data_IF_349630018467
#
_entry.id   IF_349630018467
#
_cell.length_a   1.000
_cell.length_b   1.000
_cell.length_c   1.000
_cell.angle_alpha   90.00
_cell.angle_beta   90.00
_cell.angle_gamma   90.00
#
_symmetry.space_group_name_H-M   'P 1'
#
loop_
_entity.id
_entity.type
_entity.pdbx_description
1 polymer ?
#
# COMPACT_ATOMS: atom_id res chain seq x y z
N UNK A 1 40.36 17.39 -14.51
CA UNK A 1 39.90 17.00 -13.50
C UNK A 1 38.94 16.02 -13.05
N UNK A 2 38.79 15.01 -13.61
CA UNK A 2 37.65 14.73 -13.07
C UNK A 2 36.53 14.56 -11.98
N UNK A 3 36.07 15.24 -11.60
CA UNK A 3 35.41 15.11 -10.16
C UNK A 3 34.02 14.01 -10.36
N UNK A 4 34.44 12.96 -9.47
CA UNK A 4 33.52 11.69 -9.66
C UNK A 4 32.72 12.39 -9.01
N UNK A 5 31.23 12.61 -9.56
CA UNK A 5 30.28 12.74 -8.94
C UNK A 5 29.69 11.49 -7.95
N UNK A 6 29.91 11.46 -6.58
CA UNK A 6 29.51 10.55 -5.64
C UNK A 6 28.00 10.48 -5.77
N UNK A 7 27.78 9.31 -6.42
CA UNK A 7 25.99 8.61 -6.34
C UNK A 7 25.31 9.23 -5.69
N UNK A 8 25.74 8.87 -4.13
CA UNK A 8 25.29 8.61 -3.02
C UNK A 8 26.03 9.72 -2.13
N UNK A 9 25.35 10.33 -0.61
CA UNK A 9 25.79 11.20 0.44
C UNK A 9 26.03 10.16 1.22
N UNK A 10 27.39 10.94 1.94
CA UNK A 10 27.42 10.36 3.28
C UNK A 10 26.22 9.64 4.44
N UNK A 11 25.06 10.61 4.18
CA UNK A 11 24.02 10.68 5.02
C UNK A 11 23.04 9.38 4.59
N UNK A 12 23.04 9.12 3.20
CA UNK A 12 22.22 8.10 2.27
C UNK A 12 23.14 6.91 2.87
N UNK A 13 24.05 7.00 2.63
CA UNK A 13 25.17 5.60 2.90
C UNK A 13 24.89 5.05 4.51
N UNK A 14 25.00 5.95 5.59
CA UNK A 14 24.73 5.77 6.72
C UNK A 14 22.71 5.13 7.10
N UNK A 15 22.22 5.82 6.47
CA UNK A 15 20.87 4.98 6.36
C UNK A 15 20.47 3.82 5.99
N UNK A 16 21.23 3.34 4.72
CA UNK A 16 21.42 2.23 4.04
C UNK A 16 22.05 1.34 4.99
N UNK A 17 22.90 1.34 5.83
CA UNK A 17 23.78 0.77 6.29
C UNK A 17 22.86 0.27 7.93
N UNK A 18 22.71 1.31 8.22
CA UNK A 18 21.86 1.37 9.66
C UNK A 18 20.49 0.41 9.04
N UNK A 19 20.10 0.88 8.20
CA UNK A 19 18.46 0.44 7.99
C UNK A 19 18.60 -1.35 7.46
N UNK A 20 19.47 -1.84 6.65
CA UNK A 20 19.37 -3.03 6.90
C UNK A 20 20.61 -3.57 6.01
N UNK A 21 21.95 -3.57 6.03
CA UNK A 21 22.92 -3.85 5.50
C UNK A 21 24.14 -3.82 6.47
N UNK A 22 23.50 -3.42 8.00
CA UNK A 22 24.69 -4.18 9.39
C UNK A 22 24.49 -5.57 8.97
N UNK A 23 25.98 -6.14 9.83
CA UNK A 23 25.57 -7.38 9.32
C UNK A 23 25.14 -8.50 10.16
N UNK A 24 24.79 -7.50 11.81
CA UNK A 24 24.20 -8.02 12.76
C UNK A 24 22.32 -8.18 12.62
N UNK A 25 21.89 -7.60 11.11
CA UNK A 25 20.86 -7.51 11.15
C UNK A 25 20.56 -9.14 10.49
N UNK A 26 18.89 -9.91 11.21
CA UNK A 26 18.35 -10.21 10.86
C UNK A 26 17.69 -10.75 9.40
N UNK A 27 18.21 -10.84 8.28
CA UNK A 27 17.31 -11.08 7.30
C UNK A 27 16.43 -12.39 7.08
N UNK A 28 17.04 -13.36 7.42
CA UNK A 28 15.79 -14.56 7.38
C UNK A 28 14.09 -13.77 7.65
N UNK A 29 13.37 -15.24 6.60
CA UNK A 29 12.32 -15.16 7.31
C UNK A 29 11.38 -14.96 8.78
N UNK A 30 10.36 -14.45 8.62
CA UNK A 30 9.37 -14.53 10.03
C UNK A 30 9.09 -16.03 10.31
N UNK A 31 9.46 -16.44 11.26
CA UNK A 31 9.60 -17.44 12.09
C UNK A 31 7.14 -17.32 12.12
N UNK A 32 6.84 -18.53 12.48
CA UNK A 32 5.53 -18.61 12.76
C UNK A 32 5.17 -17.89 14.19
N UNK A 33 6.19 -18.72 15.00
CA UNK A 33 6.38 -18.28 16.49
C UNK A 33 7.07 -16.99 16.99
N UNK A 34 7.65 -16.73 16.46
CA UNK A 34 7.78 -14.79 16.10
C UNK A 34 7.04 -13.79 15.73
N UNK A 35 6.61 -14.18 14.58
CA UNK A 35 5.00 -13.16 14.11
C UNK A 35 4.19 -13.67 15.33
N UNK A 36 3.43 -14.63 15.58
CA UNK A 36 2.48 -14.50 17.05
C UNK A 36 3.08 -14.12 18.28
N UNK A 37 4.37 -14.13 18.88
CA UNK A 37 4.56 -13.32 19.85
C UNK A 37 4.77 -11.58 19.33
N UNK A 38 4.89 -11.31 18.45
CA UNK A 38 4.69 -9.42 17.94
C UNK A 38 3.31 -9.17 17.93
N UNK A 39 1.79 -9.82 16.94
CA UNK A 39 0.97 -10.02 17.33
C UNK A 39 0.33 -9.47 18.59
N UNK A 40 0.71 -10.48 19.75
CA UNK A 40 0.13 -10.58 20.60
C UNK A 40 0.43 -9.17 21.78
N UNK A 41 2.18 -8.42 21.56
CA UNK A 41 2.45 -7.51 22.33
C UNK A 41 1.45 -6.44 21.53
N UNK A 42 1.70 -6.02 20.21
CA UNK A 42 0.99 -4.93 19.19
C UNK A 42 -0.46 -5.30 19.51
N UNK A 43 -0.97 -6.47 19.80
CA UNK A 43 -2.71 -6.17 20.58
C UNK A 43 -2.91 -5.45 21.55
N UNK A 44 -1.95 -6.26 22.79
CA UNK A 44 -2.02 -5.64 23.94
C UNK A 44 -2.23 -4.10 23.59
N UNK A 45 -1.28 -3.25 23.17
CA UNK A 45 -0.39 -1.97 23.24
C UNK A 45 -1.83 -1.13 22.55
N UNK A 46 -2.41 -1.91 21.15
CA UNK A 46 -3.32 -1.30 20.50
C UNK A 46 -4.73 -1.11 21.42
N UNK A 47 -4.75 -1.96 22.29
CA UNK A 47 -6.32 -1.80 22.84
C UNK A 47 -5.96 -1.22 23.90
N UNK A 48 -5.36 -0.50 24.33
CA UNK A 48 -4.81 0.84 25.37
C UNK A 48 -4.64 1.89 24.50
N UNK A 49 -4.42 1.94 23.16
CA UNK A 49 -4.84 3.08 22.44
C UNK A 49 -3.40 3.73 22.64
N UNK A 50 -2.62 3.10 23.08
CA UNK A 50 -0.82 3.56 23.29
C UNK A 50 -0.39 3.94 22.04
N UNK A 51 0.56 5.14 21.70
CA UNK A 51 1.65 4.39 21.03
C UNK A 51 2.54 3.64 20.94
N UNK A 52 2.77 2.47 19.94
CA UNK A 52 3.43 0.97 20.14
C UNK A 52 5.38 1.92 19.89
N UNK A 53 5.89 1.47 20.85
CA UNK A 53 7.26 1.81 21.09
C UNK A 53 7.78 0.62 20.30
N UNK A 54 8.56 1.07 19.22
CA UNK A 54 8.94 -0.25 18.04
C UNK A 54 10.35 -0.58 18.71
N UNK A 55 10.89 0.23 19.14
CA UNK A 55 11.84 0.46 20.08
C UNK A 55 12.45 -0.61 21.18
N UNK A 56 10.99 -1.06 21.96
CA UNK A 56 10.70 -1.63 23.02
C UNK A 56 10.53 -3.11 23.00
N UNK A 57 9.54 -3.16 22.04
CA UNK A 57 9.07 -4.44 20.91
C UNK A 57 10.19 -5.13 20.28
N UNK A 58 11.34 -4.77 19.96
CA UNK A 58 12.39 -4.82 19.45
C UNK A 58 13.46 -5.25 20.66
N UNK A 59 13.14 -4.86 21.54
CA UNK A 59 14.18 -5.47 22.81
C UNK A 59 13.45 -6.76 23.49
N UNK A 60 11.85 -6.78 23.46
CA UNK A 60 11.32 -7.91 23.84
C UNK A 60 11.79 -9.18 23.21
N UNK A 61 11.63 -9.01 21.71
CA UNK A 61 11.65 -10.16 20.92
C UNK A 61 13.15 -10.54 21.03
N UNK A 62 13.78 -9.65 20.93
CA UNK A 62 15.56 -10.07 21.00
C UNK A 62 15.86 -10.43 19.99
N UNK A 63 15.22 -10.78 18.26
CA UNK A 63 15.44 -11.15 17.27
C UNK A 63 16.23 -10.82 16.49
N UNK A 64 17.06 -9.60 16.93
CA UNK A 64 18.30 -8.61 16.08
C UNK A 64 17.58 -8.06 14.59
N UNK A 65 16.51 -8.14 14.26
CA UNK A 65 15.70 -7.08 13.59
C UNK A 65 15.63 -5.99 13.47
N UNK A 66 15.38 -5.33 12.58
CA UNK A 66 15.21 -3.67 12.21
C UNK A 66 13.71 -3.57 13.17
N UNK A 67 13.58 -2.27 13.88
CA UNK A 67 12.38 -1.59 14.26
C UNK A 67 11.31 -1.67 13.20
N UNK A 68 11.24 -1.00 12.30
CA UNK A 68 10.67 -1.26 10.82
C UNK A 68 10.55 -2.16 10.33
N UNK A 69 10.43 -3.61 10.64
CA UNK A 69 10.51 -4.92 10.22
C UNK A 69 9.48 -5.39 11.12
N UNK A 70 9.50 -5.04 12.55
CA UNK A 70 8.82 -5.23 13.29
C UNK A 70 7.67 -4.68 12.96
N UNK A 71 7.58 -2.95 12.63
CA UNK A 71 6.16 -2.38 12.41
C UNK A 71 5.28 -3.05 11.39
N UNK A 72 5.96 -3.67 10.44
CA UNK A 72 5.70 -3.98 8.74
C UNK A 72 4.73 -5.18 8.97
N UNK A 73 5.09 -6.13 9.88
CA UNK A 73 4.52 -7.41 10.47
C UNK A 73 3.19 -7.16 11.47
N UNK A 74 4.03 -6.38 12.03
CA UNK A 74 2.88 -6.36 13.76
C UNK A 74 1.32 -5.42 12.97
N UNK A 75 1.41 -4.60 12.65
CA UNK A 75 0.29 -3.80 12.44
C UNK A 75 -0.41 -4.60 11.05
N UNK A 76 -1.52 -5.08 11.54
CA UNK A 76 -2.38 -5.46 9.73
C UNK A 76 -2.58 -4.10 9.38
N UNK A 77 -2.11 -5.22 7.27
CA UNK A 77 -1.92 -4.29 6.31
C UNK A 77 -3.46 -4.13 6.37
N UNK A 78 -3.65 -2.67 6.30
CA UNK A 78 -5.20 -1.67 5.55
C UNK A 78 -5.59 -1.83 4.45
N UNK A 79 -6.38 -3.47 4.37
CA UNK A 79 -6.89 -3.41 2.89
C UNK A 79 -7.89 -2.45 2.19
N UNK A 80 -8.19 -2.06 1.14
CA UNK A 80 -9.40 -0.81 1.04
C UNK A 80 -10.23 -2.85 0.40
N UNK A 81 -11.70 -2.76 0.86
CA UNK A 81 -12.72 -3.90 1.08
C UNK A 81 -13.46 -3.49 -0.21
N UNK A 82 -13.99 -3.91 -1.00
CA UNK A 82 -15.18 -3.25 -2.42
C UNK A 82 -16.37 -3.43 -0.89
N UNK A 83 -17.16 -2.71 -0.79
CA UNK A 83 -18.24 -2.56 -0.07
C UNK A 83 -19.28 -1.74 -1.32
N UNK A 84 -20.59 -2.15 -1.01
CA UNK A 84 -21.76 -1.43 -2.10
C UNK A 84 -21.54 0.08 -1.57
N UNK A 85 -21.45 0.62 -0.61
CA UNK A 85 -21.46 2.05 -0.03
C UNK A 85 -19.84 2.57 -0.60
N UNK A 86 -19.00 1.81 -0.90
CA UNK A 86 -17.47 2.13 -1.28
C UNK A 86 -17.54 2.50 -3.39
N UNK A 87 -18.34 1.30 -3.76
CA UNK A 87 -18.93 1.77 -5.04
C UNK A 87 -19.81 3.54 -5.75
N UNK A 88 -20.28 3.18 -4.68
CA UNK A 88 -21.25 4.49 -4.70
C UNK A 88 -20.21 5.49 -4.60
N UNK A 89 -18.92 5.85 -3.59
CA UNK A 89 -18.61 6.47 -3.59
C UNK A 89 -17.48 6.99 -4.68
N UNK A 90 -17.18 5.33 -5.51
CA UNK A 90 -16.11 5.46 -6.48
C UNK A 90 -16.83 5.89 -7.39
N UNK A 91 -18.28 6.01 -8.01
CA UNK A 91 -19.23 6.51 -8.66
C UNK A 91 -19.12 8.02 -8.64
N UNK A 92 -19.31 8.47 -7.74
CA UNK A 92 -19.50 9.76 -7.23
C UNK A 92 -17.99 10.52 -7.33
N UNK A 93 -16.85 9.99 -7.31
CA UNK A 93 -15.78 10.28 -7.35
C UNK A 93 -15.44 10.40 -8.60
N UNK A 94 -15.79 9.50 -9.89
CA UNK A 94 -15.44 9.30 -10.91
C UNK A 94 -15.94 10.66 -11.56
N UNK A 95 -17.29 11.01 -11.57
CA UNK A 95 -18.01 12.00 -12.00
C UNK A 95 -17.41 13.45 -11.26
N UNK A 96 -17.00 13.66 -10.48
CA UNK A 96 -16.46 15.00 -9.57
C UNK A 96 -15.13 15.18 -10.28
N UNK A 97 -13.96 14.19 -11.00
CA UNK A 97 -12.61 13.99 -10.59
C UNK A 97 -11.85 14.02 -12.37
N UNK A 98 -12.93 13.90 -13.44
CA UNK A 98 -12.84 13.45 -14.45
C UNK A 98 -11.72 12.42 -14.27
N UNK A 99 -11.68 11.82 -15.76
CA UNK A 99 -11.08 10.41 -16.48
C UNK A 99 -9.73 10.35 -15.90
N UNK A 100 -9.06 11.53 -16.31
CA UNK A 100 -7.29 11.51 -16.15
C UNK A 100 -6.80 11.87 -14.75
N UNK A 101 -7.54 11.68 -13.38
CA UNK A 101 -7.00 11.79 -12.49
C UNK A 101 -6.91 11.00 -11.54
N UNK A 102 -6.78 9.49 -11.75
CA UNK A 102 -6.82 8.35 -10.96
C UNK A 102 -6.74 8.92 -9.22
N UNK A 103 -5.61 9.03 -9.06
CA UNK A 103 -5.10 9.44 -7.45
C UNK A 103 -5.57 10.27 -6.96
N UNK A 104 -6.61 11.15 -7.41
CA UNK A 104 -7.45 12.02 -7.05
C UNK A 104 -8.79 11.24 -6.34
N UNK A 105 -9.26 11.07 -7.65
CA UNK A 105 -10.54 9.32 -7.14
C UNK A 105 -9.76 8.60 -6.04
N UNK A 106 -9.00 8.15 -5.62
CA UNK A 106 -8.39 6.75 -4.96
C UNK A 106 -8.29 7.64 -3.52
N UNK A 107 -8.30 9.18 -3.55
CA UNK A 107 -8.51 9.56 -1.97
C UNK A 107 -9.85 9.80 -1.67
N UNK A 108 -10.66 10.11 -2.83
CA UNK A 108 -12.09 10.50 -2.30
C UNK A 108 -12.80 8.71 -1.75
N UNK A 109 -12.45 7.96 -2.45
CA UNK A 109 -13.04 6.51 -2.32
C UNK A 109 -12.85 5.83 -1.13
N UNK A 110 -11.37 5.76 -0.50
CA UNK A 110 -10.70 5.36 0.69
C UNK A 110 -9.41 5.82 0.80
N UNK A 111 -9.27 5.99 1.82
CA UNK A 111 -7.34 6.49 2.02
C UNK A 111 -6.76 5.00 2.19
N UNK A 112 -7.35 3.81 1.99
CA UNK A 112 -6.33 2.41 1.73
C UNK A 112 -6.89 2.22 0.38
N UNK A 113 -7.44 2.63 -0.73
CA UNK A 113 -7.27 2.42 -1.89
C UNK A 113 -6.17 1.94 -2.36
N UNK A 114 -6.06 1.41 -3.53
CA UNK A 114 -5.16 1.36 -4.83
C UNK A 114 -5.57 2.44 -6.10
N UNK A 115 -4.70 2.87 -6.73
CA UNK A 115 -5.14 3.43 -8.29
C UNK A 115 -5.62 2.61 -9.11
N UNK A 116 -5.45 1.44 -8.95
CA UNK A 116 -4.58 0.03 -9.76
C UNK A 116 -5.80 -0.42 -9.43
N UNK A 117 -6.24 -0.86 -8.45
CA UNK A 117 -7.16 -1.21 -7.69
C UNK A 117 -8.70 -0.80 -7.88
N UNK A 118 -8.74 0.81 -7.81
CA UNK A 118 -9.62 1.54 -8.36
C UNK A 118 -9.75 1.45 -9.63
N UNK A 119 -9.03 1.82 -10.70
CA UNK A 119 -9.06 1.13 -12.23
C UNK A 119 -9.95 -0.01 -12.28
N UNK A 120 -9.03 -1.04 -11.81
CA UNK A 120 -9.81 -2.37 -12.01
C UNK A 120 -11.19 -2.44 -11.28
N UNK A 121 -11.46 -2.27 -10.67
CA UNK A 121 -13.20 -1.97 -10.20
C UNK A 121 -14.00 -1.19 -11.10
N UNK A 122 -13.18 -0.34 -11.15
CA UNK A 122 -14.18 0.49 -12.25
C UNK A 122 -14.47 -0.15 -13.60
N UNK A 123 -13.45 -0.59 -14.33
CA UNK A 123 -13.86 -1.29 -14.90
C UNK A 123 -14.67 -2.47 -15.47
N UNK A 124 -14.56 -3.39 -13.91
CA UNK A 124 -15.46 -4.61 -13.46
C UNK A 124 -17.13 -4.23 -13.56
N UNK A 125 -16.89 -2.74 -12.93
CA UNK A 125 -18.50 -2.44 -12.65
C UNK A 125 -18.98 -1.41 -13.45
N UNK A 126 -18.37 -1.92 -15.03
CA UNK A 126 -18.91 -1.54 -16.40
C UNK A 126 -19.12 0.04 -16.24
N UNK A 127 -18.87 0.66 -15.71
CA UNK A 127 -19.28 2.22 -15.46
C UNK A 127 -19.31 2.80 -16.74
N UNK A 128 -20.16 2.61 -17.76
CA UNK A 128 -20.94 2.89 -19.09
C UNK A 128 -19.93 4.64 -19.29
N UNK A 129 -19.30 5.20 -18.59
CA UNK A 129 -18.79 6.16 -18.80
C UNK A 129 -17.25 6.37 -19.31
N UNK A 130 -16.87 5.26 -19.36
CA UNK A 130 -15.29 5.32 -20.14
C UNK A 130 -15.84 5.01 -21.63
N UNK A 131 -16.93 3.89 -21.85
CA UNK A 131 -17.62 4.03 -23.00
C UNK A 131 -18.45 4.39 -23.85
N UNK A 132 -19.02 5.91 -23.25
CA UNK A 132 -19.57 7.18 -23.18
C UNK A 132 -18.49 8.22 -24.39
N UNK A 133 -16.65 7.83 -23.92
CA UNK A 133 -16.15 8.74 -24.64
C UNK A 133 -15.39 7.95 -25.63
N UNK A 134 -15.80 6.58 -26.38
CA UNK A 134 -15.12 6.22 -27.39
C UNK A 134 -16.18 6.93 -28.39
N UNK A 135 -15.51 7.17 -28.63
CA UNK A 135 -16.53 7.79 -30.67
C UNK A 135 -17.20 6.77 -30.73
N UNK A 136 -18.40 6.79 -31.58
CA UNK A 136 -18.58 5.65 -31.99
C UNK A 136 -18.18 5.00 -33.52
N UNK A 137 -17.27 5.96 -33.71
CA UNK A 137 -16.95 6.30 -35.57
C UNK A 137 -15.57 5.59 -35.02
N UNK A 138 -14.94 5.08 -33.91
CA UNK A 138 -13.34 4.69 -33.71
C UNK A 138 -13.29 3.18 -34.32
N UNK A 139 -13.98 2.53 -35.00
CA UNK A 139 -13.84 1.24 -35.92
C UNK A 139 -13.23 0.60 -35.20
N UNK A 140 -13.60 0.37 -33.82
CA UNK A 140 -13.65 -0.85 -32.79
C UNK A 140 -14.03 -1.52 -32.82
N UNK A 141 -13.66 -3.48 -33.42
CA UNK A 141 -14.55 -4.33 -33.95
C UNK A 141 -14.14 -4.72 -32.19
N UNK A 142 -13.92 -4.78 -31.54
CA UNK A 142 -13.58 -5.36 -30.52
C UNK A 142 -14.47 -5.61 -29.49
N UNK A 143 -15.51 -6.71 -29.58
CA UNK A 143 -16.66 -7.27 -28.96
C UNK A 143 -16.45 -7.90 -27.43
N UNK A 144 -16.46 -7.51 -26.54
CA UNK A 144 -16.22 -7.63 -24.84
C UNK A 144 -17.28 -8.53 -24.50
N UNK A 145 -16.95 -9.90 -23.46
CA UNK A 145 -18.25 -10.85 -23.17
C UNK A 145 -19.25 -10.37 -22.61
N UNK A 146 -19.17 -9.59 -21.73
CA UNK A 146 -19.54 -8.62 -20.80
C UNK A 146 -21.10 -8.14 -21.04
N UNK A 147 -21.37 -7.79 -22.27
CA UNK A 147 -22.83 -7.38 -22.75
C UNK A 147 -23.87 -7.92 -23.12
N UNK A 148 -24.71 -9.00 -22.25
CA UNK A 148 -25.73 -9.77 -22.28
C UNK A 148 -26.45 -9.43 -20.47
#
# INVERSE_FOLDING_TARGET
MFMMRLKRTPTECRITWIGGRYPRINHAEWSTSEASKLNAVVSEDMKVKKPIDWAKVAETLATSRTSIDYMKHGLPPHRHSWTPEADQKLIKAVNICRIDNWQLVTRNVSEYANPTGILKEALNTNLGFFYSTVPKDAGCTQVFPFSQ
#
